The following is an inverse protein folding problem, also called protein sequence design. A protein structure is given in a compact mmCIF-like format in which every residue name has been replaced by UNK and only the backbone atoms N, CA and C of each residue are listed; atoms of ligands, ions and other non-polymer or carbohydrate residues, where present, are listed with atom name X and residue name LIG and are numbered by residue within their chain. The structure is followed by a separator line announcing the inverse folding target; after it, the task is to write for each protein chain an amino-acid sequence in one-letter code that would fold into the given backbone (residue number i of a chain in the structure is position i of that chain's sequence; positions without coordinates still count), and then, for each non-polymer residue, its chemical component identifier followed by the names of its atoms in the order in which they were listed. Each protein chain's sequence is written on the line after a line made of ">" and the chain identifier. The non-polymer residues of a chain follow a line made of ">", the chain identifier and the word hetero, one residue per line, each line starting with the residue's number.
data_IF_897492009403
#
_entry.id   IF_897492009403
#
_cell.length_a   1.000
_cell.length_b   1.000
_cell.length_c   1.000
_cell.angle_alpha   90.00
_cell.angle_beta   90.00
_cell.angle_gamma   90.00
#
_symmetry.space_group_name_H-M   'P 1'
#
loop_
_entity.id
_entity.type
_entity.pdbx_description
1 polymer ?
#
# COMPACT_ATOMS: atom_id res chain seq x y z
N UNK A 1 23.63 2.62 -3.32
CA UNK A 1 22.81 1.82 -4.40
C UNK A 1 21.96 2.63 -5.01
N UNK A 2 22.07 2.90 -5.98
CA UNK A 2 21.32 4.20 -6.87
C UNK A 2 20.26 3.22 -7.30
N UNK A 3 18.84 3.26 -6.81
CA UNK A 3 17.87 1.95 -7.35
C UNK A 3 17.12 3.08 -8.61
N UNK A 4 17.48 3.22 -9.68
CA UNK A 4 17.25 3.58 -11.15
C UNK A 4 15.92 3.42 -11.33
N UNK A 5 15.11 2.35 -11.04
CA UNK A 5 13.89 1.93 -11.69
C UNK A 5 13.05 1.77 -10.25
N UNK A 6 12.79 2.49 -9.00
CA UNK A 6 12.25 2.31 -7.74
C UNK A 6 10.60 3.11 -7.47
N UNK A 7 9.54 3.02 -7.81
CA UNK A 7 7.96 3.50 -7.44
C UNK A 7 8.04 3.76 -5.80
N UNK A 8 8.58 5.12 -5.71
CA UNK A 8 8.23 5.04 -3.82
C UNK A 8 6.82 5.08 -3.42
N UNK A 9 6.41 4.66 -2.36
CA UNK A 9 4.95 4.17 -1.84
C UNK A 9 4.91 4.85 -0.78
N UNK A 10 4.12 6.15 -0.68
CA UNK A 10 4.03 6.82 0.32
C UNK A 10 2.71 6.59 1.40
N UNK A 11 2.62 6.81 2.29
CA UNK A 11 1.17 6.21 2.88
C UNK A 11 0.90 7.65 4.15
N UNK A 12 -0.41 8.46 3.52
CA UNK A 12 -0.92 9.56 4.30
C UNK A 12 -2.08 8.59 5.00
N UNK A 13 -2.42 10.13 5.73
CA UNK A 13 -3.77 9.54 6.71
C UNK A 13 -5.00 9.25 5.30
N UNK A 14 -5.26 10.27 4.78
CA UNK A 14 -6.06 10.69 3.92
C UNK A 14 -5.71 10.20 2.40
N UNK A 15 -4.71 10.19 2.08
CA UNK A 15 -4.03 10.05 0.81
C UNK A 15 -2.28 8.90 0.38
N UNK A 16 -2.57 8.49 -0.75
CA UNK A 16 -1.33 7.28 -1.00
C UNK A 16 -0.34 8.54 -2.21
N UNK A 17 0.59 8.17 -2.36
CA UNK A 17 1.67 9.01 -2.64
C UNK A 17 1.97 7.75 -3.63
N UNK A 18 2.68 8.10 -5.24
CA UNK A 18 3.35 7.01 -5.64
C UNK A 18 4.09 8.06 -6.47
N UNK A 19 5.43 7.97 -6.48
CA UNK A 19 6.50 8.48 -6.98
C UNK A 19 7.58 7.95 -7.45
N UNK A 20 7.92 8.61 -8.81
CA UNK A 20 9.11 7.72 -9.54
C UNK A 20 9.93 8.72 -10.60
N UNK A 21 11.40 8.55 -10.79
CA UNK A 21 12.02 9.36 -11.57
C UNK A 21 12.38 10.88 -10.98
N UNK A 22 12.31 11.85 -11.61
CA UNK A 22 12.61 13.23 -11.57
C UNK A 22 11.22 13.81 -10.32
N UNK A 23 10.56 13.78 -11.70
CA UNK A 23 9.11 14.60 -11.50
C UNK A 23 8.10 14.09 -12.08
N UNK A 24 7.42 12.43 -11.86
CA UNK A 24 6.25 12.18 -11.65
C UNK A 24 6.02 11.45 -10.26
N UNK A 25 4.75 11.89 -10.34
CA UNK A 25 4.07 11.81 -9.18
C UNK A 25 2.66 11.71 -9.08
N UNK A 26 2.09 10.85 -8.80
CA UNK A 26 0.32 10.25 -8.73
C UNK A 26 0.05 10.20 -6.74
N UNK A 27 -0.83 10.76 -7.14
CA UNK A 27 -1.62 11.28 -5.49
C UNK A 27 -3.26 9.92 -5.79
N UNK A 28 -3.09 9.00 -4.82
CA UNK A 28 -4.55 8.34 -4.50
C UNK A 28 -5.00 8.78 -3.77
N UNK A 29 -6.48 9.39 -3.94
CA UNK A 29 -7.42 9.80 -2.56
C UNK A 29 -7.81 8.20 -1.78
N UNK A 30 -6.50 7.66 -1.51
CA UNK A 30 -7.14 6.58 -0.57
C UNK A 30 -6.03 6.62 0.41
N UNK A 31 -6.26 6.89 1.85
CA UNK A 31 -5.45 6.89 3.17
C UNK A 31 -6.10 5.88 3.90
N UNK A 32 -4.94 5.60 5.28
CA UNK A 32 -5.00 4.53 5.81
C UNK A 32 -6.82 4.55 7.12
N UNK A 33 -6.21 6.01 7.27
CA UNK A 33 -7.42 6.77 8.28
C UNK A 33 -8.96 6.89 7.16
N UNK A 34 -9.20 7.20 6.47
CA UNK A 34 -9.72 7.60 5.18
C UNK A 34 -10.16 5.85 5.18
N UNK A 35 -9.69 5.07 4.47
CA UNK A 35 -10.52 3.52 4.68
C UNK A 35 -11.22 3.32 5.69
N UNK A 36 -10.79 2.76 6.56
CA UNK A 36 -10.57 2.72 7.79
C UNK A 36 -11.74 3.25 8.52
N UNK A 37 -12.31 5.08 8.66
CA UNK A 37 -13.37 5.46 8.80
C UNK A 37 -14.63 5.42 8.43
N UNK A 38 -14.58 5.07 6.95
CA UNK A 38 -15.40 5.05 5.82
C UNK A 38 -15.87 3.81 5.66
N UNK A 39 -15.26 2.22 5.57
CA UNK A 39 -15.16 1.31 5.35
C UNK A 39 -15.38 0.27 6.34
N UNK A 40 -15.13 0.34 7.44
CA UNK A 40 -14.67 -0.26 8.59
C UNK A 40 -15.70 -0.09 9.69
N UNK A 41 -16.54 -0.68 9.55
CA UNK A 41 -17.82 -0.43 10.95
C UNK A 41 -17.53 -1.36 11.89
N UNK A 42 -16.35 -2.83 11.76
CA UNK A 42 -16.23 -3.61 12.88
C UNK A 42 -15.28 -3.41 13.23
N UNK A 43 -14.36 -3.77 14.47
CA UNK A 43 -12.86 -3.91 15.04
C UNK A 43 -12.59 -5.63 16.09
N UNK A 44 -12.15 -6.61 14.54
CA UNK A 44 -12.00 -5.72 13.60
C UNK A 44 -12.75 -6.23 12.63
N UNK A 45 -12.29 -5.56 11.03
CA UNK A 45 -13.50 -4.92 10.00
C UNK A 45 -13.87 -6.63 9.81
N UNK A 46 -15.18 -6.83 9.15
CA UNK A 46 -15.66 -8.38 9.09
C UNK A 46 -14.66 -8.57 7.00
N UNK A 47 -14.66 -9.39 6.80
CA UNK A 47 -14.79 -10.08 5.32
C UNK A 47 -15.15 -9.31 4.31
N UNK A 48 -16.84 -8.82 4.37
CA UNK A 48 -17.22 -8.15 3.22
C UNK A 48 -16.55 -6.55 3.50
N UNK A 49 -16.27 -6.03 4.97
CA UNK A 49 -15.52 -4.93 4.51
C UNK A 49 -13.80 -4.39 4.14
N UNK A 50 -13.23 -6.38 4.08
CA UNK A 50 -12.10 -5.88 3.54
C UNK A 50 -12.49 -5.65 2.00
N UNK A 51 -13.48 -6.36 1.45
CA UNK A 51 -13.65 -6.92 0.17
C UNK A 51 -13.84 -5.34 -0.27
N UNK A 52 -14.24 -4.45 0.21
CA UNK A 52 -14.80 -3.32 -0.04
C UNK A 52 -13.81 -2.81 -0.09
N UNK A 53 -12.73 -2.49 0.90
CA UNK A 53 -11.90 -2.05 0.72
C UNK A 53 -10.58 -2.06 -0.21
N UNK A 54 -10.51 -3.50 -0.52
CA UNK A 54 -9.20 -3.55 -1.66
C UNK A 54 -10.52 -2.99 -2.94
N UNK A 55 -11.35 -3.38 -3.19
CA UNK A 55 -12.03 -2.57 -4.26
C UNK A 55 -12.04 -0.93 -4.36
N UNK A 56 -12.23 -0.62 -3.05
CA UNK A 56 -12.16 0.87 -3.22
C UNK A 56 -10.89 1.62 -4.18
N UNK A 57 -10.12 0.92 -3.64
CA UNK A 57 -8.71 0.85 -3.14
C UNK A 57 -8.20 0.60 -5.11
N UNK A 58 -8.66 -0.28 -5.79
CA UNK A 58 -8.00 -1.11 -6.78
C UNK A 58 -9.36 0.15 -8.31
N UNK A 59 -10.28 0.83 -7.91
CA UNK A 59 -10.96 1.32 -8.33
C UNK A 59 -10.24 3.31 -8.36
N UNK A 60 -9.52 3.37 -7.92
CA UNK A 60 -8.76 4.37 -7.29
C UNK A 60 -7.15 4.43 -8.24
N UNK A 61 -7.11 2.76 -8.15
CA UNK A 61 -5.39 2.92 -8.70
C UNK A 61 -6.02 2.93 -10.62
N UNK A 62 -6.84 2.41 -10.72
CA UNK A 62 -7.56 2.32 -12.36
C UNK A 62 -7.85 3.62 -12.62
N UNK A 63 -8.04 4.58 -12.03
CA UNK A 63 -8.74 5.95 -12.30
C UNK A 63 -7.26 6.75 -12.54
N UNK A 64 -6.01 6.49 -11.90
CA UNK A 64 -5.05 7.00 -11.82
C UNK A 64 -4.00 7.18 -13.04
N UNK A 65 -4.72 5.96 -14.03
CA UNK A 65 -3.71 5.44 -15.11
C UNK A 65 -2.31 5.23 -14.71
N UNK A 66 -2.05 4.36 -13.84
CA UNK A 66 -1.23 3.96 -12.87
C UNK A 66 -0.52 2.88 -14.12
N UNK A 67 -0.84 2.44 -14.88
CA UNK A 67 -0.85 1.27 -16.24
C UNK A 67 0.39 1.59 -16.59
N UNK A 68 0.78 2.52 -16.80
CA UNK A 68 2.14 3.43 -17.76
C UNK A 68 3.11 3.81 -16.53
N UNK A 69 2.42 3.29 -15.35
CA UNK A 69 4.19 3.48 -14.26
C UNK A 69 5.36 2.58 -14.77
N UNK A 70 6.50 3.14 -14.24
CA UNK A 70 7.77 2.27 -14.28
C UNK A 70 7.67 0.57 -13.80
N UNK A 71 7.52 -0.40 -14.40
CA UNK A 71 7.86 -1.96 -13.79
C UNK A 71 9.17 -2.10 -13.08
N UNK A 72 9.22 -2.13 -11.68
CA UNK A 72 10.49 -2.51 -11.20
C UNK A 72 10.05 -2.42 -9.44
N UNK A 73 10.84 -1.92 -8.25
CA UNK A 73 10.67 -2.39 -6.98
C UNK A 73 9.91 -1.46 -6.39
N UNK A 74 9.21 -1.45 -5.52
CA UNK A 74 8.13 -0.85 -4.42
C UNK A 74 8.82 -0.41 -3.47
N UNK A 75 9.00 0.80 -3.17
CA UNK A 75 9.90 1.26 -1.95
C UNK A 75 9.33 2.07 -1.19
N UNK A 76 8.97 1.25 0.11
CA UNK A 76 8.33 1.99 1.18
C UNK A 76 9.36 2.69 2.53
N UNK A 77 9.13 3.40 3.25
CA UNK A 77 9.63 4.04 4.27
C UNK A 77 8.71 4.43 5.81
N UNK A 78 7.71 3.86 5.76
CA UNK A 78 7.01 3.95 6.61
C UNK A 78 7.28 3.20 7.89
N UNK A 79 7.91 3.62 8.81
CA UNK A 79 8.43 2.76 9.77
C UNK A 79 7.42 1.42 10.56
N UNK A 80 6.06 2.05 10.51
CA UNK A 80 4.76 0.88 10.92
C UNK A 80 4.79 0.12 9.92
N UNK A 81 4.76 0.09 8.12
CA UNK A 81 4.73 -0.76 7.55
C UNK A 81 5.86 -1.53 7.70
N UNK A 82 7.30 -1.04 7.69
CA UNK A 82 8.41 -2.14 7.92
C UNK A 82 7.97 -2.80 9.06
N UNK A 83 7.68 -2.88 10.36
CA UNK A 83 7.53 -2.97 11.41
C UNK A 83 6.44 -4.58 11.51
N UNK A 84 5.61 -4.06 10.29
CA UNK A 84 4.67 -5.44 10.09
C UNK A 84 5.14 -6.35 9.26
N UNK A 85 5.93 -5.91 7.89
CA UNK A 85 6.28 -7.09 7.45
C UNK A 85 7.62 -7.24 7.82
N UNK A 86 8.11 -7.26 8.85
CA UNK A 86 9.08 -7.62 10.00
C UNK A 86 10.29 -7.00 9.20
N UNK A 87 10.36 -5.80 8.14
CA UNK A 87 11.71 -5.88 7.53
C UNK A 87 12.38 -4.58 8.59
N UNK A 88 13.48 -5.12 9.07
CA UNK A 88 13.97 -4.42 10.53
C UNK A 88 15.73 -3.54 9.72
N UNK A 89 16.15 -4.38 8.66
CA UNK A 89 17.82 -3.63 8.07
C UNK A 89 17.08 -2.62 6.42
N UNK A 90 18.08 -1.87 6.54
CA UNK A 90 17.76 -0.93 5.32
C UNK A 90 18.39 -1.88 3.86
N UNK A 91 17.61 -1.78 3.47
CA UNK A 91 17.47 -2.19 2.14
C UNK A 91 16.93 -3.75 2.33
N UNK A 92 16.64 -4.10 3.10
CA UNK A 92 15.56 -5.26 2.91
C UNK A 92 14.45 -5.86 1.73
N UNK A 93 14.42 -6.60 1.33
CA UNK A 93 13.34 -6.95 0.48
C UNK A 93 11.91 -7.95 1.41
N UNK A 94 10.93 -7.57 0.99
CA UNK A 94 9.94 -8.68 0.51
C UNK A 94 9.64 -8.84 -0.32
N UNK A 95 8.90 -10.36 -0.79
CA UNK A 95 8.33 -10.14 -1.91
C UNK A 95 6.85 -10.27 -2.05
N UNK A 96 5.72 -10.05 -3.14
CA UNK A 96 4.56 -9.90 -3.10
C UNK A 96 3.77 -11.03 -1.96
N UNK A 97 4.33 -12.27 -2.07
CA UNK A 97 3.96 -13.18 -1.41
C UNK A 97 3.99 -13.33 0.11
N UNK A 98 5.21 -12.81 0.68
CA UNK A 98 5.23 -12.56 1.96
C UNK A 98 4.25 -11.23 2.58
N UNK A 99 3.86 -10.44 1.57
CA UNK A 99 3.08 -9.39 2.22
C UNK A 99 2.19 -10.03 1.84
N UNK A 100 1.17 -10.53 0.52
CA UNK A 100 0.26 -11.35 0.75
C UNK A 100 0.05 -12.57 2.18
N UNK A 101 1.07 -12.88 2.49
CA UNK A 101 0.75 -13.70 3.73
C UNK A 101 0.54 -13.17 4.93
N UNK A 102 1.15 -11.62 5.26
CA UNK A 102 1.04 -10.63 6.15
C UNK A 102 -0.40 -10.67 6.04
N UNK A 103 -1.02 -10.28 5.05
CA UNK A 103 -2.16 -9.75 5.02
C UNK A 103 -3.45 -10.72 5.26
N UNK A 104 -3.31 -11.82 4.48
CA UNK A 104 -3.83 -13.15 5.29
C UNK A 104 -3.88 -13.40 6.63
N UNK A 105 -2.63 -13.61 7.47
CA UNK A 105 -2.76 -13.57 8.81
C UNK A 105 -3.94 -12.44 9.56
N UNK A 106 -3.59 -11.43 9.26
CA UNK A 106 -4.45 -9.84 10.06
C UNK A 106 -5.97 -10.24 9.65
N UNK A 107 -5.77 -10.44 8.19
CA UNK A 107 -8.06 -10.19 7.67
C UNK A 107 -8.00 -12.15 8.04
N UNK A 108 -7.28 -12.99 8.95
CA UNK A 108 -7.83 -14.27 9.66
C UNK A 108 -8.67 -13.97 11.03
N UNK A 109 -7.91 -12.72 11.73
CA UNK A 109 -8.42 -13.02 12.96
C UNK A 109 -9.68 -11.69 12.84
N UNK A 110 -10.13 -11.52 11.86
CA UNK A 110 -11.72 -10.61 11.16
C UNK A 110 -12.48 -11.66 11.42
#
# INVERSE_FOLDING_TARGET
>A
MNVVNATRIRFGEDSTTLSWGAASEIVLPVGATAIAGTLFRHDPPAPDELEQAIDAIEDALTATGLRQAGRGDLLAIEPLLLDLLGLRLAGERCTREAVEAQFQQLASLS
#
